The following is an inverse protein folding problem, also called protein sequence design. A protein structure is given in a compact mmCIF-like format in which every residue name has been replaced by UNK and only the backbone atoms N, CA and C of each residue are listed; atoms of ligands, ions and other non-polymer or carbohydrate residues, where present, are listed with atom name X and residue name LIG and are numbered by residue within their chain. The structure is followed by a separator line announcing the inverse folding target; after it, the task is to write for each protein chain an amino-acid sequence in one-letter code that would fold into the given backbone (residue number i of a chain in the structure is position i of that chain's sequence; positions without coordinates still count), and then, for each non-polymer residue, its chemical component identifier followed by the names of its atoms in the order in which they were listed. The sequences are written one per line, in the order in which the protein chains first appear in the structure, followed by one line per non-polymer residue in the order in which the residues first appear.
data_IF_603036747033
#
_entry.id   IF_603036747033
#
_cell.length_a   1.000
_cell.length_b   1.000
_cell.length_c   1.000
_cell.angle_alpha   90.00
_cell.angle_beta   90.00
_cell.angle_gamma   90.00
#
_symmetry.space_group_name_H-M   'P 1'
#
loop_
_entity.id
_entity.type
_entity.pdbx_description
1 polymer ?
#
# COMPACT_ATOMS: atom_id res chain seq x y z
N UNK A 1 20.98 4.39 -11.42
CA UNK A 1 19.86 4.11 -11.82
C UNK A 1 19.92 5.64 -13.02
N UNK A 2 19.46 4.94 -14.32
CA UNK A 2 19.66 6.37 -15.27
C UNK A 2 18.13 7.24 -15.25
N UNK A 3 18.53 8.76 -15.42
CA UNK A 3 16.92 9.68 -15.52
C UNK A 3 15.77 8.62 -16.59
N UNK A 4 16.14 7.89 -17.77
CA UNK A 4 14.93 7.33 -17.90
C UNK A 4 14.59 6.22 -17.52
N UNK A 5 15.35 5.43 -16.43
CA UNK A 5 14.78 4.18 -15.69
C UNK A 5 14.31 4.80 -14.52
N UNK A 6 14.65 6.01 -13.72
CA UNK A 6 13.75 6.40 -13.04
C UNK A 6 12.31 6.73 -13.50
N UNK A 7 12.46 7.89 -14.62
CA UNK A 7 10.97 8.09 -15.19
C UNK A 7 10.34 6.70 -15.75
N UNK A 8 10.79 5.83 -15.48
CA UNK A 8 9.54 4.55 -16.06
C UNK A 8 8.85 3.95 -15.05
N UNK A 9 10.26 3.91 -13.81
CA UNK A 9 9.61 3.99 -12.52
C UNK A 9 8.99 4.27 -11.70
N UNK A 10 8.71 5.65 -12.07
CA UNK A 10 7.77 6.38 -11.70
C UNK A 10 7.03 6.31 -12.15
N UNK A 11 6.55 6.33 -13.79
CA UNK A 11 4.58 5.81 -14.45
C UNK A 11 4.42 4.61 -14.12
N UNK A 12 5.23 3.25 -13.97
CA UNK A 12 4.70 2.38 -13.68
C UNK A 12 4.48 1.95 -12.02
N UNK A 13 4.90 2.96 -10.91
CA UNK A 13 4.26 3.14 -9.90
C UNK A 13 2.88 3.91 -9.71
N UNK A 14 2.75 4.85 -10.93
CA UNK A 14 1.33 5.62 -10.66
C UNK A 14 0.32 4.99 -11.26
N UNK A 15 1.01 3.92 -12.70
CA UNK A 15 0.50 3.29 -13.23
C UNK A 15 -0.91 1.68 -12.10
N UNK A 16 0.54 1.59 -11.18
CA UNK A 16 -0.17 0.61 -10.04
C UNK A 16 -1.16 1.47 -9.36
N UNK A 17 -0.74 2.52 -8.58
CA UNK A 17 -1.67 3.11 -7.85
C UNK A 17 -3.03 3.22 -8.23
N UNK A 18 -2.86 3.81 -9.87
CA UNK A 18 -4.22 4.31 -10.73
C UNK A 18 -5.06 3.36 -11.14
N UNK A 19 -4.84 2.05 -11.27
CA UNK A 19 -5.23 0.13 -11.80
C UNK A 19 -6.36 0.63 -10.69
N UNK A 20 -7.76 0.36 -11.50
CA UNK A 20 -8.83 0.50 -10.82
C UNK A 20 -8.69 -1.25 -9.62
N UNK A 21 -7.80 -2.77 -10.55
CA UNK A 21 -8.37 -3.56 -9.88
C UNK A 21 -7.35 -3.60 -8.87
N UNK A 22 -6.65 -2.72 -8.93
CA UNK A 22 -5.56 -2.76 -7.37
C UNK A 22 -6.41 -2.07 -6.64
N UNK A 23 -6.83 -0.94 -6.71
CA UNK A 23 -7.20 -0.08 -5.98
C UNK A 23 -8.70 -0.50 -5.10
N UNK A 24 -9.44 -1.68 -6.28
CA UNK A 24 -10.56 -2.72 -5.52
C UNK A 24 -10.26 -3.64 -5.03
N UNK A 25 -9.10 -4.19 -4.76
CA UNK A 25 -8.59 -4.99 -4.39
C UNK A 25 -7.69 -4.68 -2.48
N UNK A 26 -7.24 -3.42 -3.00
CA UNK A 26 -6.79 -2.68 -1.54
C UNK A 26 -7.70 -2.53 -0.69
N UNK A 27 -8.83 -2.16 -1.42
CA UNK A 27 -10.18 -1.48 -0.82
C UNK A 27 -10.85 -2.81 0.14
N UNK A 28 -11.02 -3.98 -0.61
CA UNK A 28 -11.19 -4.98 -0.25
C UNK A 28 -10.69 -5.76 0.94
N UNK A 29 -9.21 -5.70 0.84
CA UNK A 29 -8.11 -6.20 1.90
C UNK A 29 -8.49 -5.57 3.11
N UNK A 30 -9.17 -4.25 2.88
CA UNK A 30 -9.03 -3.50 3.83
C UNK A 30 -10.60 -3.70 4.89
N UNK A 31 -11.32 -3.86 3.91
CA UNK A 31 -12.17 -4.13 4.60
C UNK A 31 -12.56 -5.30 5.34
N UNK A 32 -11.91 -6.56 4.63
CA UNK A 32 -12.05 -8.01 5.30
C UNK A 32 -10.87 -7.50 6.38
N UNK A 33 -9.51 -7.01 6.46
CA UNK A 33 -8.97 -6.81 7.91
C UNK A 33 -10.06 -6.03 9.11
N UNK A 34 -10.98 -5.11 8.89
CA UNK A 34 -11.63 -4.03 9.69
C UNK A 34 -12.68 -5.85 10.28
N UNK A 35 -13.48 -6.25 9.46
CA UNK A 35 -14.14 -6.91 9.72
C UNK A 35 -13.67 -8.22 10.13
N UNK A 36 -12.76 -8.61 10.77
CA UNK A 36 -11.96 -9.75 11.07
C UNK A 36 -11.53 -8.85 12.36
N UNK A 37 -11.43 -7.57 12.72
CA UNK A 37 -10.93 -7.47 13.69
C UNK A 37 -12.73 -6.85 14.31
N UNK A 38 -13.37 -6.80 13.90
CA UNK A 38 -14.55 -6.56 14.59
C UNK A 38 -15.31 -7.70 15.12
N UNK A 39 -14.87 -8.69 14.37
CA UNK A 39 -15.10 -10.29 14.30
C UNK A 39 -14.54 -10.92 15.73
N UNK A 40 -13.34 -10.28 16.07
CA UNK A 40 -12.44 -11.33 17.07
C UNK A 40 -12.97 -11.09 18.45
N UNK A 41 -12.85 -12.11 19.38
CA UNK A 41 -13.17 -12.39 20.62
C UNK A 41 -12.82 -10.81 21.48
N UNK A 42 -13.54 -10.25 22.18
CA UNK A 42 -12.61 -9.52 23.07
C UNK A 42 -11.68 -9.76 23.59
N UNK A 43 -11.53 -11.24 24.20
CA UNK A 43 -10.01 -11.95 24.89
C UNK A 43 -9.17 -11.89 24.44
N UNK A 44 -9.13 -12.18 22.51
CA UNK A 44 -8.05 -12.23 21.82
C UNK A 44 -7.49 -11.15 20.92
N UNK A 45 -6.64 -10.51 22.61
CA UNK A 45 -5.79 -9.53 22.51
C UNK A 45 -4.72 -10.25 21.07
N UNK A 46 -4.02 -11.24 21.32
CA UNK A 46 -3.35 -11.54 19.98
C UNK A 46 -3.46 -12.00 18.93
N UNK A 47 -5.28 -12.12 18.75
CA UNK A 47 -5.80 -12.08 17.43
C UNK A 47 -5.72 -10.89 16.77
N UNK A 48 -6.20 -9.59 17.80
CA UNK A 48 -6.93 -8.52 17.19
C UNK A 48 -4.85 -7.75 16.61
N UNK A 49 -3.81 -8.07 17.49
CA UNK A 49 -2.17 -7.57 17.56
C UNK A 49 -2.41 -7.83 15.85
N UNK A 50 -2.45 -9.13 15.32
CA UNK A 50 -2.02 -9.91 14.00
C UNK A 50 -2.46 -9.17 13.18
N UNK A 51 -4.22 -8.89 13.27
CA UNK A 51 -5.03 -8.01 12.09
C UNK A 51 -3.83 -6.82 12.31
N UNK A 52 -3.65 -5.93 13.27
CA UNK A 52 -2.80 -4.81 13.34
C UNK A 52 -1.66 -4.90 12.38
N UNK A 53 -0.70 -5.71 12.85
CA UNK A 53 0.78 -6.31 12.05
C UNK A 53 0.67 -6.33 10.66
N UNK A 54 -0.68 -7.15 10.07
CA UNK A 54 -1.39 -7.05 8.95
C UNK A 54 -1.12 -5.99 7.95
N UNK A 55 -2.14 -5.24 8.82
CA UNK A 55 -2.58 -4.16 8.30
C UNK A 55 -1.09 -2.97 7.87
N UNK A 56 -0.75 -3.13 9.02
CA UNK A 56 0.89 -1.96 9.01
C UNK A 56 1.26 -2.57 7.24
N UNK A 57 1.57 -3.72 7.64
CA UNK A 57 2.51 -4.34 6.54
C UNK A 57 1.76 -4.13 5.41
N UNK A 58 0.96 -3.96 4.88
CA UNK A 58 0.04 -3.18 4.11
C UNK A 58 0.21 -2.19 3.66
N UNK A 59 0.14 -0.78 4.35
CA UNK A 59 0.38 -0.33 4.36
C UNK A 59 1.59 0.48 3.98
N UNK A 60 2.61 -0.29 4.80
CA UNK A 60 4.01 -0.32 4.21
C UNK A 60 4.40 -0.44 2.90
N UNK A 61 3.43 -1.57 2.31
CA UNK A 61 3.70 -1.82 0.64
C UNK A 61 3.05 -0.69 -0.11
N UNK A 62 1.58 -0.11 0.15
CA UNK A 62 1.79 1.02 -0.49
C UNK A 62 2.61 2.24 -0.62
N UNK A 63 3.36 2.30 1.15
CA UNK A 63 3.89 3.64 1.01
C UNK A 63 5.46 3.53 0.36
N UNK A 64 5.50 2.17 0.11
CA UNK A 64 7.10 2.00 -0.84
C UNK A 64 6.69 2.41 -2.36
N UNK A 65 5.61 2.02 -2.45
CA UNK A 65 5.23 2.60 -4.35
C UNK A 65 5.22 3.90 -4.50
N UNK A 66 3.91 4.54 -3.32
CA UNK A 66 3.65 6.01 -3.18
C UNK A 66 5.16 6.70 -3.47
N UNK A 67 6.31 6.31 -2.19
CA UNK A 67 7.45 6.55 -2.72
C UNK A 67 8.27 6.75 -3.45
N UNK A 68 8.61 5.71 -4.59
CA UNK A 68 8.49 5.60 -5.72
C UNK A 68 8.12 6.94 -6.90
N UNK A 69 6.89 6.80 -6.46
CA UNK A 69 6.35 7.58 -7.51
C UNK A 69 7.28 9.14 -7.43
N UNK A 70 6.93 9.26 -5.65
CA UNK A 70 7.20 10.72 -5.06
C UNK A 70 8.48 11.23 -5.36
N UNK A 71 9.40 10.01 -5.25
CA UNK A 71 11.09 9.85 -5.70
C UNK A 71 11.71 11.03 -6.97
N UNK A 72 10.23 10.21 -7.95
CA UNK A 72 10.84 10.11 -9.38
C UNK A 72 9.79 12.10 -9.55
N UNK A 73 8.92 12.43 -8.89
CA UNK A 73 8.54 13.60 -9.14
C UNK A 73 9.37 14.74 -8.63
N UNK A 74 9.86 14.33 -7.18
CA UNK A 74 11.07 15.47 -6.73
C UNK A 74 12.28 15.04 -7.74
N UNK A 75 12.72 14.66 -8.50
CA UNK A 75 13.86 14.62 -9.54
C UNK A 75 13.51 15.11 -10.80
N UNK A 76 12.23 15.53 -10.85
CA UNK A 76 12.19 15.78 -12.02
C UNK A 76 11.70 17.30 -12.02
N UNK A 77 12.00 18.12 -10.35
CA UNK A 77 11.81 19.56 -10.21
C UNK A 77 13.17 20.00 -10.24
N UNK A 78 13.69 19.30 -10.05
CA UNK A 78 15.44 19.35 -9.72
C UNK A 78 16.16 19.53 -11.14
#
# INVERSE_FOLDING_TARGET
MTPEQEKQRTELAKSILDNPVFQDAIKQIKQELYGEFLNSPARDSEGREKIYLMGKMFDLLLVNIKSVMETGKLNKKQ
#
